data_IF_778723257201
#
_entry.id   IF_778723257201
#
_cell.length_a   1.000
_cell.length_b   1.000
_cell.length_c   1.000
_cell.angle_alpha   90.00
_cell.angle_beta   90.00
_cell.angle_gamma   90.00
#
_symmetry.space_group_name_H-M   'P 1'
#
loop_
_entity.id
_entity.type
_entity.pdbx_description
1 polymer ?
#
# COMPACT_ATOMS: atom_id res chain seq x y z
N UNK A 1 -7.38 -61.68 -13.31
CA UNK A 1 -8.30 -61.09 -14.02
C UNK A 1 -9.10 -60.03 -13.53
N UNK A 2 -8.85 -59.11 -12.87
CA UNK A 2 -9.99 -58.27 -12.32
C UNK A 2 -9.65 -57.06 -12.09
N UNK A 3 -7.71 -56.67 -11.95
CA UNK A 3 -7.21 -55.03 -11.92
C UNK A 3 -7.61 -54.71 -13.30
N UNK A 4 -7.24 -55.34 -14.76
CA UNK A 4 -7.46 -54.00 -15.86
C UNK A 4 -8.45 -53.83 -16.00
N UNK A 5 -10.17 -54.64 -15.82
CA UNK A 5 -11.18 -53.84 -15.91
C UNK A 5 -11.43 -52.95 -14.87
N UNK A 6 -11.00 -52.77 -13.78
CA UNK A 6 -11.14 -51.88 -12.68
C UNK A 6 -10.58 -50.72 -13.20
N UNK A 7 -9.64 -50.63 -13.89
CA UNK A 7 -8.61 -49.33 -14.00
C UNK A 7 -9.48 -48.65 -15.85
N UNK A 8 -9.90 -49.56 -16.40
CA UNK A 8 -10.30 -49.18 -17.68
C UNK A 8 -11.89 -48.36 -17.82
N UNK A 9 -12.43 -48.95 -16.30
CA UNK A 9 -13.59 -48.60 -15.84
C UNK A 9 -13.08 -47.12 -15.42
N UNK A 10 -12.33 -46.46 -14.22
CA UNK A 10 -12.18 -45.72 -13.83
C UNK A 10 -11.86 -44.76 -15.13
N UNK A 11 -10.75 -44.79 -15.73
CA UNK A 11 -10.19 -44.31 -17.20
C UNK A 11 -11.56 -43.63 -18.07
N UNK A 12 -12.50 -44.47 -18.55
CA UNK A 12 -14.02 -44.33 -19.16
C UNK A 12 -14.86 -43.37 -18.61
N UNK A 13 -14.50 -43.54 -17.36
CA UNK A 13 -15.30 -42.87 -16.46
C UNK A 13 -14.74 -40.85 -16.15
N UNK A 14 -13.45 -40.97 -16.07
CA UNK A 14 -12.84 -39.96 -16.52
C UNK A 14 -12.78 -38.63 -17.48
N UNK A 15 -12.83 -39.71 -18.63
CA UNK A 15 -12.77 -39.19 -19.93
C UNK A 15 -14.12 -38.74 -20.39
N UNK A 16 -14.96 -39.55 -19.73
CA UNK A 16 -16.65 -39.11 -20.09
C UNK A 16 -16.62 -37.64 -19.32
N UNK A 17 -16.33 -37.59 -18.30
CA UNK A 17 -16.30 -36.68 -17.52
C UNK A 17 -15.68 -35.49 -17.79
N UNK A 18 -14.77 -35.68 -18.91
CA UNK A 18 -13.89 -34.27 -19.12
C UNK A 18 -14.57 -33.82 -20.40
N UNK A 19 -15.47 -34.50 -20.93
CA UNK A 19 -15.59 -34.75 -22.36
C UNK A 19 -17.34 -33.91 -22.13
N UNK A 20 -17.87 -34.09 -20.51
CA UNK A 20 -18.57 -33.03 -20.58
C UNK A 20 -18.55 -31.55 -20.01
N UNK A 21 -17.70 -31.53 -19.75
CA UNK A 21 -16.79 -30.33 -19.04
C UNK A 21 -17.00 -28.94 -20.24
N UNK A 22 -17.81 -28.50 -20.33
CA UNK A 22 -18.23 -27.57 -22.03
C UNK A 22 -17.04 -26.19 -21.28
N UNK A 23 -16.17 -26.62 -22.26
CA UNK A 23 -15.35 -25.69 -21.62
C UNK A 23 -15.32 -24.20 -22.65
N UNK A 24 -16.28 -24.39 -23.51
CA UNK A 24 -16.33 -22.58 -23.94
C UNK A 24 -17.46 -21.79 -23.08
N UNK A 25 -18.47 -22.64 -22.05
CA UNK A 25 -19.26 -22.19 -21.04
C UNK A 25 -17.97 -21.67 -19.81
N UNK A 26 -17.37 -22.62 -19.57
CA UNK A 26 -15.97 -22.20 -18.67
C UNK A 26 -15.30 -21.20 -18.59
N UNK A 27 -14.88 -21.06 -20.58
CA UNK A 27 -14.22 -19.44 -20.49
C UNK A 27 -15.23 -18.57 -20.71
N UNK A 28 -16.26 -18.71 -20.53
CA UNK A 28 -17.07 -17.62 -20.85
C UNK A 28 -17.79 -16.96 -19.07
N UNK A 29 -17.20 -18.45 -18.08
CA UNK A 29 -17.86 -17.44 -16.82
C UNK A 29 -16.27 -16.77 -16.24
N UNK A 30 -15.26 -17.66 -16.45
CA UNK A 30 -14.55 -17.10 -16.02
C UNK A 30 -13.74 -15.52 -16.29
N UNK A 31 -14.35 -14.85 -18.03
CA UNK A 31 -13.90 -14.22 -18.27
C UNK A 31 -15.03 -13.18 -17.62
N UNK A 32 -16.38 -13.30 -17.15
CA UNK A 32 -17.48 -12.75 -16.77
C UNK A 32 -16.82 -12.27 -15.17
N UNK A 33 -16.44 -13.29 -14.94
CA UNK A 33 -15.67 -13.13 -13.27
C UNK A 33 -14.74 -12.00 -13.42
N UNK A 34 -13.99 -11.94 -14.11
CA UNK A 34 -12.91 -11.28 -14.66
C UNK A 34 -12.99 -9.68 -15.06
N UNK A 35 -14.15 -9.93 -15.62
CA UNK A 35 -14.78 -8.43 -16.25
C UNK A 35 -15.89 -7.99 -14.38
N UNK A 36 -15.96 -8.37 -13.79
CA UNK A 36 -16.86 -7.98 -12.53
C UNK A 36 -15.77 -7.72 -11.84
N UNK A 37 -14.85 -8.55 -11.44
CA UNK A 37 -13.27 -8.14 -10.98
C UNK A 37 -12.98 -6.66 -11.03
N UNK A 38 -12.75 -6.50 -12.41
CA UNK A 38 -12.51 -5.42 -13.17
C UNK A 38 -13.33 -3.90 -12.54
N UNK A 39 -14.60 -4.16 -12.82
CA UNK A 39 -15.33 -3.19 -12.43
C UNK A 39 -15.50 -2.89 -11.09
N UNK A 40 -15.37 -3.94 -10.60
CA UNK A 40 -15.56 -3.33 -8.63
C UNK A 40 -13.96 -3.41 -8.31
N UNK A 41 -13.19 -3.17 -9.13
CA UNK A 41 -12.11 -3.28 -8.42
C UNK A 41 -11.67 -1.51 -7.51
N UNK A 42 -12.18 -0.89 -8.75
CA UNK A 42 -11.82 0.84 -8.35
C UNK A 42 -13.22 1.21 -7.40
N UNK A 43 -14.84 1.14 -7.45
CA UNK A 43 -15.45 0.82 -5.85
C UNK A 43 -14.58 0.31 -5.08
N UNK A 44 -14.27 -0.40 -4.85
CA UNK A 44 -13.94 -1.13 -3.76
C UNK A 44 -12.74 -0.52 -3.38
N UNK A 45 -11.28 -0.28 -3.92
CA UNK A 45 -10.58 0.70 -3.63
C UNK A 45 -10.71 1.63 -2.96
N UNK A 46 -12.22 2.92 -3.53
CA UNK A 46 -12.37 3.91 -3.32
C UNK A 46 -12.77 3.76 -2.14
N UNK A 47 -13.52 2.60 -2.13
CA UNK A 47 -14.65 2.03 -0.78
C UNK A 47 -13.17 2.23 0.86
N UNK A 48 -12.22 1.37 0.23
CA UNK A 48 -11.31 1.37 1.54
C UNK A 48 -10.80 2.52 1.49
N UNK A 49 -10.20 3.64 0.87
CA UNK A 49 -9.76 4.56 0.73
C UNK A 49 -10.26 5.66 1.65
N UNK A 50 -11.20 5.84 1.46
CA UNK A 50 -12.59 6.67 2.63
C UNK A 50 -12.72 6.01 3.96
N UNK A 51 -13.17 4.63 3.53
CA UNK A 51 -13.92 4.25 5.71
C UNK A 51 -12.82 3.35 5.93
N UNK A 52 -11.19 3.18 5.66
CA UNK A 52 -10.15 2.85 6.36
C UNK A 52 -9.22 4.16 6.24
N UNK A 53 -8.17 3.95 7.82
CA UNK A 53 -7.22 4.78 7.79
C UNK A 53 -5.95 4.07 6.86
N UNK A 54 -5.13 4.76 6.55
CA UNK A 54 -4.18 3.87 6.04
C UNK A 54 -3.24 3.54 6.56
N UNK A 55 -2.99 2.01 6.18
CA UNK A 55 -2.04 1.72 6.94
C UNK A 55 -0.29 2.43 6.91
N UNK A 56 0.43 2.17 8.15
CA UNK A 56 1.62 2.81 7.95
C UNK A 56 2.72 1.92 6.77
N UNK A 57 2.54 1.07 6.21
CA UNK A 57 3.37 0.66 4.78
C UNK A 57 2.34 1.28 3.90
N UNK A 58 1.19 1.43 3.65
CA UNK A 58 0.92 2.14 2.83
C UNK A 58 1.03 3.83 2.44
N UNK A 59 1.59 4.16 3.27
CA UNK A 59 2.06 5.69 3.77
C UNK A 59 3.64 5.82 3.03
N UNK A 60 4.37 4.77 2.77
CA UNK A 60 5.44 4.79 2.26
C UNK A 60 5.34 4.54 0.68
N UNK A 61 4.39 4.59 0.13
CA UNK A 61 4.32 4.07 -1.20
C UNK A 61 3.95 5.39 -1.88
N UNK A 62 3.86 6.63 -1.17
CA UNK A 62 4.12 7.60 -1.49
C UNK A 62 5.18 8.81 -1.78
N UNK A 63 4.97 10.00 -2.64
CA UNK A 63 6.65 10.85 -2.45
C UNK A 63 6.12 11.61 -1.32
N UNK A 64 7.13 11.82 -0.52
CA UNK A 64 7.21 12.75 0.80
C UNK A 64 8.12 14.12 0.26
N UNK A 65 7.84 15.29 0.57
CA UNK A 65 9.09 16.39 0.11
C UNK A 65 8.95 17.20 1.90
N UNK A 66 10.07 17.62 2.61
CA UNK A 66 10.23 17.95 3.64
C UNK A 66 9.18 19.49 3.12
N UNK A 67 8.62 19.98 4.55
CA UNK A 67 7.93 21.31 4.16
C UNK A 67 9.06 22.34 5.22
N UNK A 68 9.07 21.39 6.64
CA UNK A 68 9.53 22.09 7.38
C UNK A 68 10.23 21.08 8.55
N UNK A 69 10.47 21.88 9.66
CA UNK A 69 10.50 21.07 11.17
C UNK A 69 10.39 22.10 12.07
N UNK A 70 10.51 21.50 13.46
CA UNK A 70 10.14 22.39 14.56
C UNK A 70 11.31 21.56 15.97
N UNK A 71 11.52 22.50 16.82
CA UNK A 71 11.86 21.35 18.53
C UNK A 71 10.77 21.13 18.71
N UNK A 72 10.86 19.81 19.36
CA UNK A 72 10.19 19.44 20.40
C UNK A 72 9.75 20.18 21.56
N UNK A 73 10.35 20.77 22.14
CA UNK A 73 10.44 21.76 23.13
C UNK A 73 10.00 23.30 22.31
N UNK A 74 9.50 24.32 23.24
CA UNK A 74 9.08 25.67 22.92
C UNK A 74 9.85 26.84 23.09
N UNK A 75 11.36 26.28 22.84
CA UNK A 75 12.35 27.69 22.16
C UNK A 75 12.17 27.86 21.62
N UNK A 76 11.82 28.91 20.88
CA UNK A 76 11.66 29.99 19.84
C UNK A 76 13.22 30.11 18.89
N UNK A 77 14.32 29.64 19.20
CA UNK A 77 15.36 29.67 18.48
C UNK A 77 15.87 28.60 17.49
N UNK A 78 16.13 29.41 16.45
CA UNK A 78 16.41 28.53 14.93
C UNK A 78 17.72 27.74 14.98
N UNK A 79 17.27 26.63 14.34
CA UNK A 79 18.26 25.92 13.74
C UNK A 79 18.76 26.06 12.36
N UNK A 80 19.74 26.95 12.09
CA UNK A 80 20.14 27.51 10.45
C UNK A 80 19.80 26.33 9.43
N UNK A 81 19.47 24.85 9.50
CA UNK A 81 19.17 24.04 8.69
C UNK A 81 18.20 23.14 9.24
N UNK A 82 17.32 22.40 8.69
CA UNK A 82 16.46 21.53 8.71
C UNK A 82 17.43 20.20 8.91
N UNK A 83 17.56 19.02 9.98
CA UNK A 83 17.90 18.19 9.87
C UNK A 83 17.39 16.86 9.20
N UNK A 84 16.31 16.77 8.71
CA UNK A 84 15.52 16.29 8.29
C UNK A 84 15.45 16.18 6.99
N UNK A 85 15.47 14.60 6.35
CA UNK A 85 15.68 14.24 5.00
C UNK A 85 14.29 15.04 4.11
N UNK A 86 14.72 15.89 2.77
CA UNK A 86 14.44 16.18 2.44
C UNK A 86 13.02 15.59 1.76
N UNK A 87 13.51 14.54 0.83
CA UNK A 87 12.58 13.54 0.26
C UNK A 87 12.45 11.80 1.09
N UNK A 88 11.78 11.74 0.77
CA UNK A 88 10.99 10.21 1.16
C UNK A 88 10.74 9.77 -0.05
N UNK A 89 11.15 8.67 -0.78
CA UNK A 89 10.62 7.80 -1.74
C UNK A 89 9.84 6.71 -1.48
N UNK A 90 8.91 5.85 -2.19
CA UNK A 90 8.90 4.70 -2.09
C UNK A 90 9.55 2.92 -2.51
N UNK A 91 10.77 3.46 -2.66
CA UNK A 91 11.88 3.38 -3.28
C UNK A 91 12.97 2.98 -1.88
N UNK A 92 13.15 3.73 -0.96
CA UNK A 92 13.66 4.03 0.16
C UNK A 92 13.67 2.86 1.18
N UNK A 93 14.87 2.49 1.26
CA UNK A 93 15.10 1.21 2.74
C UNK A 93 14.24 1.66 4.06
N UNK A 94 13.21 2.42 4.19
CA UNK A 94 12.20 2.16 5.22
C UNK A 94 11.68 1.30 5.56
N UNK A 95 10.73 0.92 7.02
CA UNK A 95 10.35 0.42 7.80
C UNK A 95 9.18 0.66 8.47
N UNK A 96 8.00 0.75 8.81
CA UNK A 96 7.55 1.22 9.77
C UNK A 96 6.23 0.20 10.51
N UNK A 97 6.96 -0.03 11.76
CA UNK A 97 5.66 -0.60 12.69
C UNK A 97 4.16 -0.32 12.58
N UNK A 98 3.76 -1.31 12.78
CA UNK A 98 2.39 -1.04 13.06
C UNK A 98 1.63 0.05 14.37
N UNK A 99 2.68 0.28 15.21
CA UNK A 99 2.90 1.77 15.93
C UNK A 99 3.01 3.18 15.34
N UNK A 100 3.69 3.27 14.15
CA UNK A 100 4.12 4.23 13.48
C UNK A 100 5.97 4.36 13.59
N UNK A 101 6.32 3.49 14.37
CA UNK A 101 7.61 3.65 14.42
C UNK A 101 8.57 3.20 13.11
N UNK A 102 9.65 4.13 12.46
CA UNK A 102 9.95 4.28 11.14
C UNK A 102 11.42 3.61 11.37
N UNK A 103 11.84 2.94 10.69
CA UNK A 103 13.35 2.45 10.92
C UNK A 103 14.19 2.57 9.37
N UNK A 104 14.94 2.87 9.43
CA UNK A 104 16.38 3.03 7.92
C UNK A 104 17.20 2.12 8.31
N UNK A 105 17.52 1.49 7.15
CA UNK A 105 18.39 0.29 7.34
C UNK A 105 18.53 -0.52 8.44
N UNK A 106 17.43 -0.83 9.13
CA UNK A 106 17.08 -1.55 10.72
C UNK A 106 17.18 -0.67 11.59
N UNK A 107 17.79 0.76 11.61
CA UNK A 107 18.20 1.50 12.85
C UNK A 107 16.79 2.19 13.05
N UNK A 108 16.43 2.62 14.12
CA UNK A 108 15.40 3.02 14.30
C UNK A 108 15.15 4.78 13.96
N UNK A 109 14.67 5.45 13.14
CA UNK A 109 14.97 6.86 12.95
C UNK A 109 13.78 7.83 13.36
N UNK A 110 12.49 7.30 13.69
CA UNK A 110 11.67 8.47 14.65
C UNK A 110 10.48 7.78 14.86
N UNK A 111 9.65 8.80 15.23
CA UNK A 111 7.82 8.22 15.44
C UNK A 111 7.30 8.84 14.25
N UNK A 112 6.90 8.16 13.11
CA UNK A 112 5.86 8.68 12.27
C UNK A 112 3.94 8.98 12.87
N UNK A 113 4.26 10.00 12.19
CA UNK A 113 2.27 10.09 12.02
C UNK A 113 1.61 10.97 11.28
N UNK A 114 0.70 9.81 10.57
CA UNK A 114 -0.10 10.47 9.40
C UNK A 114 -0.94 11.53 10.20
N UNK A 115 -1.29 12.74 9.25
CA UNK A 115 -2.08 13.66 10.15
C UNK A 115 -3.35 13.74 8.87
N UNK A 116 -2.63 13.93 7.60
CA UNK A 116 -3.79 13.78 6.62
C UNK A 116 -3.21 13.07 5.37
N UNK A 117 -4.03 12.60 4.79
CA UNK A 117 -4.26 11.22 3.90
C UNK A 117 -3.85 12.02 2.73
N UNK A 118 -3.01 11.59 1.61
CA UNK A 118 -2.77 12.48 0.11
C UNK A 118 -4.66 12.58 -0.66
N UNK A 119 -4.97 12.93 -1.47
CA UNK A 119 -5.88 12.81 -2.40
C UNK A 119 -5.86 11.79 -3.32
N UNK A 120 -7.03 10.84 -3.15
CA UNK A 120 -7.18 10.04 -3.92
C UNK A 120 -7.53 10.14 -5.24
N UNK A 121 -8.15 11.52 -5.90
CA UNK A 121 -8.14 11.77 -6.56
C UNK A 121 -7.37 12.91 -6.48
N UNK A 122 -5.61 13.01 -6.91
CA UNK A 122 -4.62 13.85 -7.10
C UNK A 122 -5.03 14.39 -8.41
N UNK A 123 -5.02 16.00 -8.46
CA UNK A 123 -5.07 16.78 -9.94
C UNK A 123 -3.63 16.66 -10.23
N UNK A 124 -3.97 16.06 -11.30
CA UNK A 124 -2.32 15.96 -12.34
C UNK A 124 -1.67 17.14 -12.46
N UNK A 125 -2.21 18.61 -12.27
CA UNK A 125 -1.92 19.79 -12.18
C UNK A 125 -0.96 20.36 -10.83
N UNK A 126 -1.69 19.58 -10.42
CA UNK A 126 -0.99 20.20 -8.35
C UNK A 126 0.25 19.38 -8.34
N UNK A 127 1.36 20.08 -7.61
CA UNK A 127 2.23 18.97 -7.17
C UNK A 127 2.17 18.30 -6.29
N UNK A 128 1.59 19.06 -5.05
CA UNK A 128 0.97 18.23 -3.85
C UNK A 128 -0.44 17.67 -3.99
N UNK A 129 -0.05 16.39 -3.13
CA UNK A 129 -1.41 15.48 -3.47
C UNK A 129 -2.27 15.37 -2.09
N UNK A 130 -1.80 16.57 -1.47
CA UNK A 130 -2.45 17.33 -0.48
C UNK A 130 -2.51 16.35 1.28
N UNK A 131 -1.70 15.16 0.67
CA UNK A 131 -1.25 14.72 2.28
C UNK A 131 -0.77 15.30 3.45
N UNK A 132 -0.07 15.04 4.70
CA UNK A 132 0.95 15.88 5.57
C UNK A 132 1.30 14.90 6.41
N UNK A 133 2.40 14.84 6.57
CA UNK A 133 2.37 13.97 8.18
C UNK A 133 3.50 14.51 9.12
N UNK A 134 4.20 13.80 9.79
CA UNK A 134 4.90 14.36 10.66
C UNK A 134 5.96 13.57 11.45
N UNK A 135 7.31 13.24 10.93
CA UNK A 135 8.19 12.47 11.87
C UNK A 135 9.06 12.75 12.88
N UNK A 136 8.56 12.50 14.16
CA UNK A 136 9.04 12.90 15.53
C UNK A 136 10.62 12.22 15.74
N UNK A 137 11.54 12.65 15.68
CA UNK A 137 13.18 12.74 16.00
C UNK A 137 13.51 12.79 17.48
N UNK A 138 12.86 11.62 18.35
CA UNK A 138 13.52 11.96 19.28
C UNK A 138 14.99 11.98 19.69
N UNK A 139 15.94 11.67 18.94
CA UNK A 139 16.94 11.51 18.46
C UNK A 139 17.82 13.03 18.17
N UNK A 140 17.26 13.75 17.21
CA UNK A 140 17.64 14.58 17.45
C UNK A 140 16.63 15.84 18.01
N UNK A 141 15.73 16.10 19.05
CA UNK A 141 15.14 16.94 19.26
C UNK A 141 13.85 17.60 18.65
N UNK A 142 13.42 17.18 17.72
CA UNK A 142 12.99 17.35 16.02
C UNK A 142 12.07 16.81 15.84
N UNK A 143 10.76 17.37 15.15
CA UNK A 143 9.53 16.93 14.40
C UNK A 143 9.72 17.68 12.95
N UNK A 144 9.53 16.56 12.61
CA UNK A 144 10.16 17.14 11.07
C UNK A 144 8.57 16.75 10.05
N UNK A 145 8.64 18.08 9.08
CA UNK A 145 6.71 17.85 8.56
C UNK A 145 6.99 17.92 7.05
N UNK A 146 6.48 16.57 6.68
CA UNK A 146 5.77 16.40 4.93
C UNK A 146 5.19 16.28 4.26
N UNK A 147 4.57 17.13 3.63
CA UNK A 147 3.65 17.09 2.46
C UNK A 147 3.91 15.86 1.39
N UNK A 148 2.96 15.79 0.86
CA UNK A 148 2.78 14.34 -0.16
C UNK A 148 2.97 14.98 -1.32
N UNK A 149 3.34 14.20 -2.49
CA UNK A 149 3.84 14.58 -3.90
C UNK A 149 2.90 13.74 -4.62
#
# INVERSE_FOLDING_TARGET
MFICDKFSFIENKLLNNMDKLNIPKLKQRLFFLFLIGLILYWPIKFAKYHLFDLSYQEVLEFYWRTDGCSRLSNTKEYIMECPCDSFIQPDDHFTITDDGDLYFENKFYGKLILKEKPSFFHDTSEILSGGFMEIIRSDLGVVCYYDSI
#
